data_IF_726917536918
#
_entry.id   IF_726917536918
#
_cell.length_a   1.000
_cell.length_b   1.000
_cell.length_c   1.000
_cell.angle_alpha   90.00
_cell.angle_beta   90.00
_cell.angle_gamma   90.00
#
_symmetry.space_group_name_H-M   'P 1'
#
loop_
_entity.id
_entity.type
_entity.pdbx_description
1 polymer ?
#
# COMPACT_ATOMS: atom_id res chain seq x y z
N UNK A 1 -8.68 17.85 -13.10
CA UNK A 1 -7.62 18.16 -12.44
C UNK A 1 -6.97 16.57 -12.71
N UNK A 2 -5.39 16.60 -12.76
CA UNK A 2 -4.32 15.84 -12.45
C UNK A 2 -4.28 14.83 -11.09
N UNK A 3 -4.93 13.36 -11.00
CA UNK A 3 -4.71 12.83 -10.31
C UNK A 3 -3.01 13.01 -9.11
N UNK A 4 -3.25 12.99 -8.21
CA UNK A 4 -1.94 12.91 -7.06
C UNK A 4 -1.13 11.38 -7.18
N UNK A 5 -0.18 11.55 -7.64
CA UNK A 5 0.75 10.30 -7.87
C UNK A 5 1.29 10.02 -6.34
N UNK A 6 1.19 8.80 -5.82
CA UNK A 6 1.99 7.79 -4.35
C UNK A 6 2.33 7.29 -4.60
N UNK A 7 2.59 6.72 -3.64
CA UNK A 7 3.38 5.12 -3.38
C UNK A 7 2.72 4.87 -2.07
N UNK A 8 1.91 3.41 -1.90
CA UNK A 8 1.25 3.13 -0.89
C UNK A 8 2.17 2.11 0.20
N UNK A 9 2.45 2.19 1.32
CA UNK A 9 2.93 1.55 1.88
C UNK A 9 1.80 0.29 2.38
N UNK A 10 2.28 -1.15 2.43
CA UNK A 10 1.79 -2.22 1.75
C UNK A 10 2.48 -3.36 3.11
N UNK A 11 2.19 -3.43 4.24
CA UNK A 11 1.95 -4.85 5.50
C UNK A 11 1.77 -5.87 4.49
N UNK A 12 0.47 -5.99 3.38
CA UNK A 12 -0.03 -7.01 2.96
C UNK A 12 -1.50 -7.51 3.91
N UNK A 13 -1.60 -6.52 5.25
CA UNK A 13 -3.26 -6.61 5.97
C UNK A 13 -4.17 -5.96 5.52
N UNK A 14 -5.00 -6.16 5.90
CA UNK A 14 -6.50 -5.50 5.84
C UNK A 14 -6.77 -4.63 5.44
N UNK A 15 -6.17 -3.69 6.40
CA UNK A 15 -5.59 -2.19 6.34
C UNK A 15 -5.39 -2.02 5.50
N UNK A 16 -4.27 -2.12 4.96
CA UNK A 16 -3.29 -1.83 3.81
C UNK A 16 -4.26 -2.19 2.46
N UNK A 17 -5.22 -3.12 2.59
CA UNK A 17 -5.64 -3.60 0.96
C UNK A 17 -6.95 -2.49 1.12
N UNK A 18 -7.41 -2.26 2.55
CA UNK A 18 -8.64 -1.42 2.49
C UNK A 18 -8.70 0.06 1.84
N UNK A 19 -6.98 0.65 2.26
CA UNK A 19 -6.55 1.76 1.71
C UNK A 19 -6.04 2.28 0.28
N UNK A 20 -5.62 0.99 -0.13
CA UNK A 20 -5.80 0.70 -1.52
C UNK A 20 -6.94 0.63 -2.30
N UNK A 21 -7.88 0.23 -1.89
CA UNK A 21 -9.35 0.20 -2.53
C UNK A 21 -10.03 1.94 -2.49
N UNK A 22 -10.10 2.61 -0.85
CA UNK A 22 -10.52 3.72 -0.95
C UNK A 22 -9.44 4.51 -1.84
N UNK A 23 -8.35 4.67 -1.97
CA UNK A 23 -7.97 5.32 -3.23
C UNK A 23 -7.43 5.34 -4.22
N UNK A 24 -8.17 4.36 -4.79
CA UNK A 24 -8.75 3.68 -6.89
C UNK A 24 -10.43 4.24 -6.65
N UNK A 25 -10.84 4.21 -5.26
CA UNK A 25 -12.77 4.81 -5.86
C UNK A 25 -12.60 6.23 -5.48
N UNK A 26 -12.07 6.93 -4.91
CA UNK A 26 -12.09 8.19 -4.50
C UNK A 26 -11.31 9.05 -6.21
N UNK A 27 -10.65 8.52 -6.83
CA UNK A 27 -9.90 8.40 -8.05
C UNK A 27 -9.45 10.23 -8.00
N UNK A 28 -8.64 11.01 -6.43
CA UNK A 28 -7.89 11.89 -6.72
C UNK A 28 -5.96 11.43 -6.60
N UNK A 29 -6.41 9.97 -6.57
CA UNK A 29 -5.04 9.77 -6.66
C UNK A 29 -4.59 8.33 -7.46
N UNK A 30 -3.19 8.52 -8.00
CA UNK A 30 -2.80 7.58 -8.71
C UNK A 30 -1.91 6.90 -7.76
N UNK A 31 -1.73 5.64 -7.50
CA UNK A 31 -1.33 4.60 -6.58
C UNK A 31 -0.10 4.30 -7.57
N UNK A 32 0.83 4.34 -7.76
CA UNK A 32 1.86 4.14 -9.01
C UNK A 32 2.87 2.76 -8.41
N UNK A 33 2.71 2.49 -7.01
CA UNK A 33 3.45 1.81 -6.54
C UNK A 33 3.12 1.04 -4.75
N UNK A 34 3.51 -0.20 -4.65
CA UNK A 34 3.54 -0.72 -3.27
C UNK A 34 4.88 -1.11 -2.70
N UNK A 35 4.93 -0.11 -1.49
CA UNK A 35 6.34 -0.06 -0.79
C UNK A 35 5.80 -1.19 0.50
N UNK A 36 6.93 -2.28 0.76
CA UNK A 36 6.64 -3.11 1.89
C UNK A 36 7.66 -3.41 2.25
N UNK A 37 8.32 -4.23 3.43
CA UNK A 37 9.48 -4.10 4.18
C UNK A 37 9.28 -5.48 4.30
N UNK A 38 10.72 -6.92 4.37
CA UNK A 38 10.69 -7.48 3.89
C UNK A 38 11.67 -7.93 5.80
N UNK A 39 11.16 -8.86 6.19
CA UNK A 39 11.90 -9.26 7.22
C UNK A 39 12.82 -10.23 7.13
N UNK A 40 14.33 -10.14 7.06
CA UNK A 40 15.63 -10.38 6.57
C UNK A 40 15.33 -12.05 7.01
N UNK A 41 15.40 -12.46 8.40
CA UNK A 41 14.83 -13.82 8.88
C UNK A 41 13.80 -14.40 8.31
N UNK A 42 12.95 -13.88 8.46
CA UNK A 42 11.63 -14.83 7.99
C UNK A 42 11.16 -14.94 6.34
N UNK A 43 11.68 -14.18 5.91
CA UNK A 43 12.04 -14.31 4.27
C UNK A 43 10.78 -13.78 4.05
N UNK A 44 9.86 -12.80 4.69
CA UNK A 44 8.33 -12.23 4.64
C UNK A 44 8.29 -11.02 4.67
N UNK A 45 6.89 -10.13 4.36
CA UNK A 45 6.40 -9.00 4.56
C UNK A 45 6.69 -8.55 6.30
N UNK A 46 6.57 -7.65 6.75
CA UNK A 46 7.04 -7.49 7.93
C UNK A 46 5.25 -7.12 8.48
N UNK A 47 4.80 -7.90 9.04
CA UNK A 47 3.33 -7.76 9.27
C UNK A 47 3.52 -6.98 11.03
N UNK A 48 3.02 -5.77 11.22
CA UNK A 48 2.57 -5.78 12.92
C UNK A 48 1.60 -6.80 13.19
N UNK A 49 2.10 -7.87 14.23
CA UNK A 49 1.70 -8.57 15.05
C UNK A 49 1.14 -8.12 16.17
#
# INVERSE_FOLDING_TARGET
>A
MSAKKCILSWSGGKDSAWALKLLREQGDWQVGALLTTVNEHFRRIAIHG
#
